data_IF_487607505782
#
_entry.id   IF_487607505782
#
_cell.length_a   1.000
_cell.length_b   1.000
_cell.length_c   1.000
_cell.angle_alpha   90.00
_cell.angle_beta   90.00
_cell.angle_gamma   90.00
#
_symmetry.space_group_name_H-M   'P 1'
#
loop_
_entity.id
_entity.type
_entity.pdbx_description
1 polymer ?
#
# COMPACT_ATOMS: atom_id res chain seq x y z
N UNK A 1 -50.32 -21.27 15.13
CA UNK A 1 -49.84 -20.21 14.16
C UNK A 1 -50.89 -19.19 14.63
N UNK A 2 -50.73 -18.52 15.69
CA UNK A 2 -51.47 -17.42 15.96
C UNK A 2 -50.77 -15.78 15.61
N UNK A 3 -49.34 -16.09 14.99
CA UNK A 3 -48.41 -14.89 15.01
C UNK A 3 -48.43 -14.16 13.31
N UNK A 4 -49.16 -15.34 12.86
CA UNK A 4 -49.55 -14.50 11.27
C UNK A 4 -50.82 -13.71 10.75
N UNK A 5 -52.20 -13.51 12.02
CA UNK A 5 -52.79 -12.57 12.64
C UNK A 5 -52.96 -11.62 13.00
N UNK A 6 -51.46 -10.99 13.35
CA UNK A 6 -51.33 -9.88 14.11
C UNK A 6 -50.81 -8.84 12.92
N UNK A 7 -51.51 -7.99 13.13
CA UNK A 7 -51.80 -6.52 11.99
C UNK A 7 -49.99 -5.64 11.91
N UNK A 8 -49.81 -5.51 13.06
CA UNK A 8 -48.72 -5.49 13.96
C UNK A 8 -47.69 -6.20 13.08
N UNK A 9 -47.58 -7.78 13.22
CA UNK A 9 -46.17 -7.99 12.23
C UNK A 9 -46.54 -7.32 11.07
N UNK A 10 -47.31 -7.87 10.23
CA UNK A 10 -47.31 -7.44 8.58
C UNK A 10 -46.93 -5.73 8.50
N UNK A 11 -47.30 -4.57 9.85
CA UNK A 11 -46.56 -3.53 9.43
C UNK A 11 -44.84 -3.56 9.32
N UNK A 12 -44.51 -4.56 10.19
CA UNK A 12 -43.15 -4.44 10.73
C UNK A 12 -42.25 -5.49 9.34
N UNK A 13 -43.03 -6.31 8.83
CA UNK A 13 -42.36 -7.39 7.85
C UNK A 13 -42.52 -6.37 6.61
N UNK A 14 -43.80 -5.35 6.29
CA UNK A 14 -43.40 -4.82 4.85
C UNK A 14 -42.79 -3.66 5.21
N UNK A 15 -42.53 -3.00 6.38
CA UNK A 15 -41.74 -1.86 6.60
C UNK A 15 -40.58 -2.38 6.86
N UNK A 16 -39.86 -3.55 7.16
CA UNK A 16 -38.61 -4.24 6.91
C UNK A 16 -38.15 -3.99 5.38
N UNK A 17 -39.04 -5.24 4.71
CA UNK A 17 -38.99 -5.18 3.48
C UNK A 17 -38.51 -4.18 2.65
N UNK A 18 -39.50 -2.97 2.95
CA UNK A 18 -39.39 -2.03 2.07
C UNK A 18 -37.67 -1.03 2.62
N UNK A 19 -37.45 -1.11 3.82
CA UNK A 19 -36.22 -0.49 4.50
C UNK A 19 -35.15 -1.35 4.01
N UNK A 20 -35.05 -2.43 3.47
CA UNK A 20 -34.24 -3.33 3.47
C UNK A 20 -34.19 -3.17 1.57
N UNK A 21 -35.33 -2.80 0.68
CA UNK A 21 -35.15 -2.61 -0.87
C UNK A 21 -34.44 -0.67 -0.71
N UNK A 22 -35.30 -0.33 0.35
CA UNK A 22 -34.50 1.28 0.09
C UNK A 22 -33.21 0.96 0.29
N UNK A 23 -32.32 0.72 1.51
CA UNK A 23 -30.86 -0.15 1.69
C UNK A 23 -30.08 -0.35 0.72
N UNK A 24 -30.87 -1.51 -0.15
CA UNK A 24 -30.07 -2.32 -1.17
C UNK A 24 -29.66 -1.17 -2.44
N UNK A 25 -30.80 -0.26 -2.72
CA UNK A 25 -30.77 0.90 -3.61
C UNK A 25 -30.10 1.98 -3.31
N UNK A 26 -29.84 2.49 -2.49
CA UNK A 26 -28.84 3.58 -1.86
C UNK A 26 -27.68 3.43 -2.06
N UNK A 27 -27.19 4.33 -3.03
CA UNK A 27 -25.88 4.53 -3.56
C UNK A 27 -24.27 4.63 -2.49
N UNK A 28 -24.10 4.15 -2.31
CA UNK A 28 -22.98 4.57 -1.26
C UNK A 28 -22.44 6.14 -0.74
N UNK A 29 -23.03 6.17 0.06
CA UNK A 29 -22.35 8.30 0.33
C UNK A 29 -20.85 8.50 -0.16
N UNK A 30 -21.07 9.06 -1.57
CA UNK A 30 -19.57 9.74 -1.80
C UNK A 30 -18.86 10.13 -1.10
N UNK A 31 -17.52 10.03 -1.02
CA UNK A 31 -16.48 10.08 0.06
C UNK A 31 -16.34 12.06 0.13
N UNK A 32 -16.59 12.36 -1.04
CA UNK A 32 -16.90 13.75 -1.03
C UNK A 32 -17.94 14.64 0.21
N UNK A 33 -18.87 13.81 -0.09
CA UNK A 33 -20.52 14.34 1.40
C UNK A 33 -19.83 13.81 2.33
N UNK A 34 -18.81 13.33 3.28
CA UNK A 34 -18.50 12.80 4.31
C UNK A 34 -17.99 14.60 4.82
N UNK A 35 -17.56 14.74 6.33
CA UNK A 35 -17.37 16.10 6.78
C UNK A 35 -15.33 15.91 6.96
N UNK A 36 -15.17 16.83 6.91
CA UNK A 36 -13.34 16.57 7.43
C UNK A 36 -13.09 16.73 8.28
N UNK A 37 -12.97 15.67 9.29
CA UNK A 37 -12.81 16.10 11.24
C UNK A 37 -11.42 16.31 10.83
N UNK A 38 -10.46 17.43 11.72
CA UNK A 38 -9.19 17.26 11.54
C UNK A 38 -9.09 17.04 13.24
N UNK A 39 -8.52 16.02 13.47
CA UNK A 39 -8.29 15.63 15.34
C UNK A 39 -7.13 15.79 15.71
N UNK A 40 -7.11 16.01 17.18
CA UNK A 40 -5.96 16.20 18.01
C UNK A 40 -5.16 15.67 17.31
N UNK A 41 -4.99 14.28 16.77
CA UNK A 41 -3.73 13.41 16.67
C UNK A 41 -3.30 13.65 15.67
N UNK A 42 -3.89 14.42 14.78
CA UNK A 42 -3.23 15.26 13.23
C UNK A 42 -2.67 16.49 13.60
N UNK A 43 -2.74 16.97 14.72
CA UNK A 43 -2.44 18.42 15.29
C UNK A 43 -1.14 17.98 16.04
N UNK A 44 -1.37 17.38 16.67
CA UNK A 44 0.21 16.64 17.34
C UNK A 44 0.99 16.14 16.38
N UNK A 45 0.60 15.16 15.23
CA UNK A 45 1.32 14.84 14.29
C UNK A 45 2.81 16.27 13.80
N UNK A 46 1.23 16.74 13.31
CA UNK A 46 2.10 18.14 12.30
C UNK A 46 2.77 18.85 13.07
N UNK A 47 2.78 18.94 14.08
CA UNK A 47 4.04 19.48 15.56
C UNK A 47 5.02 18.86 15.39
N UNK A 48 4.91 17.36 15.44
CA UNK A 48 6.09 16.70 15.54
C UNK A 48 6.76 16.87 14.81
N UNK A 49 6.26 16.67 12.98
CA UNK A 49 7.02 16.83 11.82
C UNK A 49 7.71 18.19 11.16
N UNK A 50 6.96 19.74 12.31
CA UNK A 50 7.58 20.89 12.56
C UNK A 50 8.73 20.91 13.20
N UNK A 51 8.51 20.24 14.53
CA UNK A 51 9.93 20.13 15.25
C UNK A 51 10.89 19.63 14.68
N UNK A 52 10.76 18.34 13.91
CA UNK A 52 11.83 17.51 13.43
C UNK A 52 12.82 18.78 12.52
N UNK A 53 11.54 18.80 11.36
CA UNK A 53 12.13 19.65 10.03
C UNK A 53 12.43 21.32 10.70
N UNK A 54 12.20 21.68 11.59
CA UNK A 54 12.64 23.30 11.92
C UNK A 54 13.44 23.41 13.54
N UNK A 55 13.48 22.49 14.09
CA UNK A 55 14.44 22.37 15.69
C UNK A 55 13.46 23.13 16.52
N UNK A 56 12.55 23.69 16.07
CA UNK A 56 11.35 24.16 17.37
C UNK A 56 9.68 23.99 16.74
N UNK A 57 8.82 24.00 18.11
CA UNK A 57 7.47 24.42 18.18
C UNK A 57 6.83 24.92 16.90
N UNK A 58 5.95 25.19 16.34
CA UNK A 58 5.41 26.17 15.57
C UNK A 58 4.00 26.80 16.35
N UNK A 59 4.38 28.30 15.94
CA UNK A 59 3.39 29.28 16.47
C UNK A 59 1.99 28.87 16.19
N UNK A 60 1.24 29.43 17.41
CA UNK A 60 -0.32 29.29 16.71
C UNK A 60 -0.93 29.73 15.58
N UNK A 61 -0.37 30.55 14.99
CA UNK A 61 -0.93 30.91 13.22
C UNK A 61 0.29 30.02 12.65
N UNK A 62 0.95 29.45 12.75
CA UNK A 62 2.12 28.58 11.67
C UNK A 62 1.19 27.30 11.71
N UNK A 63 0.50 26.52 13.06
CA UNK A 63 0.19 25.21 13.48
C UNK A 63 -1.51 25.57 12.39
N UNK A 64 -2.00 26.97 12.94
CA UNK A 64 -3.34 26.83 12.31
C UNK A 64 -3.22 26.86 10.22
N UNK A 65 -2.52 27.46 9.99
CA UNK A 65 -1.94 27.20 8.03
C UNK A 65 -1.46 25.59 7.96
N UNK A 66 -0.67 25.33 9.00
CA UNK A 66 -0.62 23.99 8.72
C UNK A 66 -1.87 22.75 8.31
N UNK A 67 -2.56 22.62 9.61
CA UNK A 67 -4.42 22.56 9.54
C UNK A 67 -5.08 22.97 8.37
N UNK A 68 -5.41 24.42 7.75
CA UNK A 68 -5.87 24.74 6.66
C UNK A 68 -5.30 23.79 5.42
N UNK A 69 -3.98 23.32 5.39
CA UNK A 69 -3.31 22.86 4.41
C UNK A 69 -3.95 21.39 4.26
N UNK A 70 -4.05 20.48 5.31
CA UNK A 70 -4.07 19.43 5.56
C UNK A 70 -6.05 19.19 5.40
N UNK A 71 -6.86 20.28 5.26
CA UNK A 71 -8.20 20.47 5.11
C UNK A 71 -8.19 19.99 3.48
N UNK A 72 -7.05 21.24 3.09
CA UNK A 72 -7.07 21.57 1.50
C UNK A 72 -6.83 20.38 0.66
N UNK A 73 -5.81 19.71 1.26
CA UNK A 73 -5.18 18.60 0.72
C UNK A 73 -6.37 17.25 0.76
N UNK A 74 -6.91 17.16 1.90
CA UNK A 74 -7.94 16.51 2.18
C UNK A 74 -8.99 16.26 0.99
N UNK A 75 -9.66 17.60 1.10
CA UNK A 75 -10.64 18.46 -0.30
C UNK A 75 -10.14 17.64 -1.54
N UNK A 76 -8.84 18.08 -1.91
CA UNK A 76 -8.44 17.81 -3.01
C UNK A 76 -8.29 15.95 -3.70
N UNK A 77 -7.83 15.70 -2.92
CA UNK A 77 -7.92 14.26 -2.78
C UNK A 77 -8.80 12.82 -2.74
N UNK A 78 -9.97 13.58 -2.00
CA UNK A 78 -11.61 13.22 -2.28
C UNK A 78 -11.93 13.69 -3.45
N UNK A 79 -11.89 15.32 -4.12
CA UNK A 79 -12.38 14.80 -5.21
C UNK A 79 -11.47 14.42 -6.41
N UNK A 80 -9.97 13.87 -6.61
CA UNK A 80 -9.49 13.04 -7.30
C UNK A 80 -10.04 11.91 -7.46
N UNK A 81 -10.01 11.49 -5.82
CA UNK A 81 -11.22 10.03 -5.96
C UNK A 81 -12.58 9.99 -6.68
N UNK A 82 -12.92 10.92 -6.50
CA UNK A 82 -14.50 11.32 -6.86
C UNK A 82 -14.77 11.20 -8.76
N UNK A 83 -13.38 12.27 -9.27
CA UNK A 83 -13.00 11.86 -10.85
C UNK A 83 -12.49 10.92 -11.20
N UNK A 84 -11.98 9.80 -10.27
CA UNK A 84 -11.46 8.82 -10.82
C UNK A 84 -10.12 8.80 -11.53
N UNK A 85 -9.20 9.82 -11.03
CA UNK A 85 -8.05 10.26 -11.74
C UNK A 85 -6.96 9.19 -11.42
N UNK A 86 -6.91 7.90 -10.68
CA UNK A 86 -6.26 6.68 -10.20
C UNK A 86 -6.73 5.65 -11.15
N UNK A 87 -7.82 5.69 -11.98
CA UNK A 87 -7.94 5.06 -12.86
C UNK A 87 -7.93 4.98 -14.34
N UNK A 88 -7.32 6.73 -14.60
CA UNK A 88 -8.04 7.73 -16.06
C UNK A 88 -6.28 7.68 -16.48
N UNK A 89 -5.50 8.51 -15.26
CA UNK A 89 -4.20 8.71 -15.35
C UNK A 89 -3.32 8.07 -15.52
N UNK A 90 -2.42 7.64 -15.90
CA UNK A 90 -1.40 6.69 -16.63
C UNK A 90 -0.39 7.31 -15.93
N UNK A 91 0.11 8.51 -15.21
CA UNK A 91 1.30 8.91 -14.28
C UNK A 91 0.44 8.59 -12.54
N UNK A 92 -0.20 8.48 -12.67
CA UNK A 92 -1.04 8.24 -11.35
C UNK A 92 -1.44 7.18 -11.24
N UNK A 93 -1.23 6.00 -12.14
CA UNK A 93 -0.85 4.96 -12.18
C UNK A 93 0.13 4.17 -11.97
N UNK A 94 1.07 5.05 -12.36
CA UNK A 94 2.19 4.34 -12.37
C UNK A 94 2.94 4.65 -10.79
N UNK A 95 2.96 6.19 -10.38
CA UNK A 95 3.62 6.02 -9.07
C UNK A 95 2.48 5.75 -8.07
N UNK A 96 1.32 5.11 -8.41
CA UNK A 96 1.00 3.89 -7.28
C UNK A 96 1.25 3.06 -6.90
N UNK A 97 1.36 2.32 -8.54
CA UNK A 97 2.45 1.26 -8.94
C UNK A 97 3.67 1.18 -7.76
N UNK A 98 4.61 2.56 -8.42
CA UNK A 98 5.47 2.24 -7.40
C UNK A 98 5.89 2.08 -5.95
N UNK A 99 5.01 3.23 -5.14
CA UNK A 99 4.32 3.07 -4.05
C UNK A 99 4.04 1.58 -3.19
N UNK A 100 3.45 0.66 -4.10
CA UNK A 100 3.04 -0.26 -3.88
C UNK A 100 4.27 -1.01 -3.72
N UNK A 101 5.26 -0.95 -5.09
CA UNK A 101 6.49 -1.75 -5.00
C UNK A 101 7.18 -1.88 -3.60
N UNK A 102 7.39 -0.17 -3.37
CA UNK A 102 8.41 -0.04 -2.07
C UNK A 102 7.39 -0.46 -1.12
N UNK A 103 6.31 -0.51 -0.67
CA UNK A 103 5.30 -1.07 0.35
C UNK A 103 5.71 -2.09 0.66
N UNK A 104 5.99 -3.23 -0.25
CA UNK A 104 6.13 -4.59 -0.44
C UNK A 104 7.64 -4.87 -0.14
N UNK A 105 8.66 -4.24 -0.38
CA UNK A 105 9.89 -3.97 0.25
C UNK A 105 9.74 -3.86 1.98
N UNK A 106 9.38 -2.93 2.02
CA UNK A 106 9.49 -2.72 3.82
C UNK A 106 8.48 -3.65 4.20
N UNK A 107 7.40 -4.31 3.72
CA UNK A 107 6.71 -5.62 4.29
C UNK A 107 8.09 -6.62 4.70
N UNK A 108 8.59 -6.79 3.77
CA UNK A 108 9.34 -8.14 3.39
C UNK A 108 10.92 -8.97 4.22
N UNK A 109 10.81 -7.52 5.07
CA UNK A 109 12.15 -8.23 5.67
C UNK A 109 12.73 -7.49 7.04
N UNK A 110 12.21 -8.22 8.36
CA UNK A 110 12.83 -7.96 9.51
C UNK A 110 14.33 -8.65 10.71
N UNK A 111 14.45 -10.02 9.32
CA UNK A 111 14.97 -11.15 10.00
C UNK A 111 16.61 -10.48 9.79
N UNK A 112 17.44 -11.19 10.94
CA UNK A 112 19.08 -11.16 10.49
C UNK A 112 19.48 -12.56 10.07
N UNK A 113 20.40 -12.35 9.09
CA UNK A 113 20.83 -13.15 8.39
C UNK A 113 21.70 -14.10 9.47
N UNK A 114 21.78 -15.14 9.36
CA UNK A 114 22.54 -16.76 9.57
C UNK A 114 24.31 -16.42 8.81
N UNK A 115 25.38 -16.48 9.33
CA UNK A 115 26.54 -16.84 9.02
C UNK A 115 26.40 -17.92 7.76
N UNK A 116 25.62 -19.41 7.93
CA UNK A 116 25.56 -19.98 7.22
C UNK A 116 24.56 -19.74 5.78
N UNK A 117 23.47 -18.51 6.05
CA UNK A 117 23.05 -18.11 4.69
C UNK A 117 23.71 -17.09 3.68
N UNK A 118 24.64 -16.46 4.75
CA UNK A 118 25.89 -15.14 4.32
C UNK A 118 26.77 -15.94 3.04
N UNK A 119 27.18 -16.95 3.56
CA UNK A 119 27.96 -18.25 3.38
C UNK A 119 27.80 -18.95 1.86
N UNK A 120 26.42 -19.28 1.90
CA UNK A 120 25.57 -19.59 1.14
C UNK A 120 25.37 -19.02 -0.42
N UNK A 121 25.04 -17.60 0.28
CA UNK A 121 24.95 -16.40 -0.78
C UNK A 121 26.34 -16.28 -1.64
N UNK A 122 27.37 -16.28 -0.89
CA UNK A 122 29.00 -16.04 -1.27
C UNK A 122 29.15 -17.32 -2.30
N UNK A 123 28.50 -18.32 -1.77
CA UNK A 123 28.73 -19.14 -3.27
C UNK A 123 27.94 -19.86 -4.23
N UNK A 124 26.57 -18.23 -4.19
CA UNK A 124 25.79 -18.26 -5.43
C UNK A 124 26.49 -17.73 -6.53
N UNK A 125 26.61 -18.38 -8.17
CA UNK A 125 27.25 -18.03 -8.92
C UNK A 125 26.14 -16.74 -9.55
N UNK A 126 26.75 -15.51 -10.17
CA UNK A 126 26.11 -14.19 -10.25
C UNK A 126 25.39 -13.32 -9.55
N UNK A 127 26.01 -13.73 -7.89
CA UNK A 127 26.11 -12.76 -6.92
C UNK A 127 26.71 -11.44 -7.23
N UNK A 128 27.95 -11.34 -8.15
CA UNK A 128 28.37 -10.19 -8.18
C UNK A 128 29.59 -10.04 -7.54
N UNK A 129 29.76 -11.38 -6.96
CA UNK A 129 31.55 -11.41 -5.91
C UNK A 129 32.71 -12.36 -6.65
N UNK A 130 33.58 -11.80 -6.65
CA UNK A 130 34.73 -12.87 -7.62
C UNK A 130 35.38 -13.65 -6.73
N UNK A 131 36.19 -14.55 -7.05
CA UNK A 131 36.82 -15.29 -6.25
C UNK A 131 37.41 -15.12 -5.73
N UNK A 132 38.71 -14.03 -5.91
CA UNK A 132 39.36 -13.01 -4.76
C UNK A 132 38.35 -12.62 -3.68
N UNK A 133 37.34 -12.13 -3.52
CA UNK A 133 36.71 -11.41 -2.29
C UNK A 133 36.46 -12.94 -1.67
N UNK A 134 36.58 -14.29 -2.04
CA UNK A 134 36.34 -15.21 -0.82
C UNK A 134 36.88 -15.75 -0.39
N UNK A 135 38.84 -14.95 -0.66
CA UNK A 135 39.95 -14.92 0.15
C UNK A 135 39.86 -14.21 1.38
N UNK A 136 38.93 -13.10 0.79
CA UNK A 136 39.04 -11.98 2.52
C UNK A 136 38.90 -12.50 3.67
N UNK A 137 39.15 -12.22 4.89
CA UNK A 137 38.85 -12.04 6.14
C UNK A 137 37.33 -12.25 6.56
N UNK A 138 36.56 -13.17 7.15
CA UNK A 138 35.31 -13.47 7.25
C UNK A 138 34.49 -12.00 8.10
N UNK A 139 35.29 -11.51 8.88
CA UNK A 139 35.27 -10.72 10.31
C UNK A 139 34.61 -9.66 9.32
N UNK A 140 35.65 -9.11 7.94
CA UNK A 140 35.56 -8.33 7.38
C UNK A 140 34.44 -7.81 5.91
N UNK A 141 34.31 -9.03 5.46
CA UNK A 141 33.40 -9.62 4.27
C UNK A 141 32.11 -9.60 4.80
N UNK A 142 31.79 -10.28 6.07
CA UNK A 142 30.48 -10.21 6.32
C UNK A 142 29.45 -8.63 6.62
N UNK A 143 30.30 -7.83 6.87
CA UNK A 143 29.35 -6.64 7.18
C UNK A 143 28.33 -6.32 5.41
N UNK A 144 29.55 -6.51 4.58
CA UNK A 144 29.03 -5.86 3.74
C UNK A 144 27.90 -6.62 2.78
N UNK A 145 28.53 -8.18 2.58
CA UNK A 145 27.52 -9.88 2.45
C UNK A 145 26.38 -9.33 2.87
N UNK A 146 26.42 -8.99 4.75
CA UNK A 146 24.94 -8.61 5.01
C UNK A 146 23.88 -7.71 4.32
N UNK A 147 24.96 -6.21 3.69
CA UNK A 147 23.93 -5.62 3.43
C UNK A 147 23.48 -5.76 1.76
N UNK A 148 23.88 -6.57 1.19
CA UNK A 148 23.51 -6.83 -0.17
C UNK A 148 22.64 -8.30 -0.43
N UNK A 149 22.73 -9.03 0.47
CA UNK A 149 22.21 -10.42 0.81
C UNK A 149 20.96 -9.64 1.54
N UNK A 150 20.69 -8.26 2.38
CA UNK A 150 19.41 -8.00 2.61
C UNK A 150 18.57 -7.52 1.64
N UNK A 151 19.16 -6.81 0.79
CA UNK A 151 18.87 -5.72 -0.45
C UNK A 151 18.11 -7.55 -1.04
N UNK A 152 19.18 -8.26 -1.66
CA UNK A 152 18.63 -9.59 -2.83
C UNK A 152 16.99 -10.34 -1.76
N UNK A 153 17.32 -10.40 -0.61
CA UNK A 153 16.70 -11.67 0.21
C UNK A 153 15.25 -10.60 0.31
N UNK A 154 15.17 -9.64 0.32
CA UNK A 154 14.14 -8.79 0.60
C UNK A 154 13.49 -8.40 -0.69
N UNK A 155 14.23 -8.78 -2.18
CA UNK A 155 13.48 -8.36 -3.37
C UNK A 155 12.67 -10.09 -3.61
N UNK A 156 13.41 -10.49 -2.83
CA UNK A 156 12.57 -12.14 -3.34
C UNK A 156 11.34 -12.44 -2.29
N UNK A 157 11.30 -12.28 -1.47
CA UNK A 157 10.81 -12.27 -0.29
C UNK A 157 9.23 -11.03 -0.98
N UNK A 158 9.58 -9.87 -1.19
CA UNK A 158 8.47 -9.13 -2.07
C UNK A 158 8.06 -9.77 -3.20
N UNK A 159 8.57 -10.91 -4.11
CA UNK A 159 8.49 -11.15 -5.28
C UNK A 159 7.25 -12.53 -5.12
N UNK A 160 7.44 -12.97 -4.23
CA UNK A 160 6.67 -14.21 -3.21
C UNK A 160 5.28 -13.29 -2.69
N UNK A 161 5.47 -12.21 -1.94
CA UNK A 161 4.32 -11.18 -1.73
C UNK A 161 3.86 -11.14 -2.98
N UNK A 162 3.88 -10.40 -4.08
CA UNK A 162 3.55 -10.43 -5.34
C UNK A 162 2.88 -11.12 -5.76
N UNK A 163 3.22 -12.55 -5.70
CA UNK A 163 2.59 -13.81 -6.33
C UNK A 163 1.90 -14.55 -5.57
N UNK A 164 1.42 -13.98 -4.16
CA UNK A 164 0.60 -14.05 -3.48
C UNK A 164 -0.65 -13.19 -3.97
N UNK A 165 -0.34 -11.94 -4.37
CA UNK A 165 -1.34 -11.07 -4.82
C UNK A 165 -2.26 -11.48 -6.21
N UNK A 166 -1.02 -11.98 -7.01
CA UNK A 166 -1.23 -12.54 -8.51
C UNK A 166 -2.36 -13.55 -8.33
N UNK A 167 -2.67 -14.33 -7.55
CA UNK A 167 -3.25 -15.57 -8.02
C UNK A 167 -5.25 -15.34 -7.07
N UNK A 168 -5.13 -13.81 -6.58
CA UNK A 168 -6.44 -13.63 -6.59
C UNK A 168 -6.97 -12.76 -7.59
N UNK A 169 -6.14 -12.97 -9.03
CA UNK A 169 -6.84 -11.71 -9.86
C UNK A 169 -6.44 -12.82 -11.14
N UNK A 170 -7.84 -12.85 -11.91
CA UNK A 170 -7.48 -13.01 -13.28
C UNK A 170 -7.46 -12.32 -14.14
N UNK A 171 -5.89 -12.47 -15.22
CA UNK A 171 -5.31 -11.53 -15.98
C UNK A 171 -5.85 -12.07 -17.68
N UNK A 172 -6.42 -11.38 -18.05
CA UNK A 172 -7.09 -12.17 -19.62
C UNK A 172 -6.12 -10.57 -20.31
N UNK A 173 -4.84 -11.10 -21.40
CA UNK A 173 -4.49 -10.73 -22.33
C UNK A 173 -4.95 -10.14 -23.45
N UNK A 174 -5.32 -9.33 -23.98
CA UNK A 174 -5.46 -9.08 -25.33
C UNK A 174 -5.17 -9.90 -26.24
N UNK A 175 -5.33 -10.88 -27.19
CA UNK A 175 -4.83 -11.79 -28.38
C UNK A 175 -3.78 -11.24 -29.01
N UNK A 176 -3.23 -9.93 -29.10
CA UNK A 176 -2.38 -9.11 -29.44
C UNK A 176 -0.63 -9.26 -28.59
N UNK A 177 -0.84 -9.65 -27.28
CA UNK A 177 0.45 -9.81 -26.50
C UNK A 177 0.41 -11.03 -26.59
N UNK A 178 0.04 -11.89 -26.87
CA UNK A 178 0.39 -13.35 -26.80
C UNK A 178 1.04 -13.89 -28.55
N UNK A 179 1.07 -12.89 -29.36
CA UNK A 179 1.78 -13.47 -30.36
C UNK A 179 2.88 -12.56 -30.99
N UNK A 180 3.55 -12.55 -30.00
CA UNK A 180 5.09 -12.15 -30.54
C UNK A 180 5.84 -13.47 -30.43
N UNK A 181 6.55 -14.25 -31.40
CA UNK A 181 7.15 -14.99 -31.43
C UNK A 181 8.89 -14.24 -31.27
N UNK A 182 9.69 -14.99 -30.29
CA UNK A 182 10.93 -14.59 -29.81
C UNK A 182 11.32 -14.66 -31.39
N UNK A 183 12.03 -13.31 -32.00
CA UNK A 183 12.97 -13.27 -32.79
C UNK A 183 14.15 -13.88 -32.32
N UNK A 184 14.49 -15.00 -32.38
CA UNK A 184 16.06 -15.49 -31.84
C UNK A 184 17.42 -14.99 -32.61
N UNK A 185 18.13 -14.38 -32.19
CA UNK A 185 19.80 -14.12 -33.15
C UNK A 185 19.74 -15.19 -33.42
#
# INVERSE_FOLDING_TARGET
MRWLREPLLHFVCLGGLVFLLYEARRPPTPISQRPIVVRQEDLNRLRQQWLDERGRPPQASELRQLAERLVRDEILFREALAFGLQQTDTGIRRQLIARMEQLLLEFAGQSEPSDDELRAYLGRPGNGYSAAFREQPWKQIRSQLRRDWLRDSRQRAADEIFASYRRRYEVVLPVSLAAVPERAP
#
